data_IF_666553602785
#
_entry.id   IF_666553602785
#
_cell.length_a   1.000
_cell.length_b   1.000
_cell.length_c   1.000
_cell.angle_alpha   90.00
_cell.angle_beta   90.00
_cell.angle_gamma   90.00
#
_symmetry.space_group_name_H-M   'P 1'
#
loop_
_entity.id
_entity.type
_entity.pdbx_description
1 polymer ?
#
# COMPACT_ATOMS: atom_id res chain seq x y z
N UNK A 1 -9.68 -11.17 0.46
CA UNK A 1 -10.57 -9.58 0.33
C UNK A 1 -9.27 -8.82 0.44
N UNK A 2 -9.29 -7.63 -0.54
CA UNK A 2 -8.55 -6.61 -1.21
C UNK A 2 -8.10 -5.90 -0.18
N UNK A 3 -7.65 -5.86 0.97
CA UNK A 3 -7.75 -4.94 2.18
C UNK A 3 -6.47 -3.71 1.86
N UNK A 4 -5.59 -4.03 0.73
CA UNK A 4 -4.33 -3.06 0.61
C UNK A 4 -5.02 -1.73 -0.19
N UNK A 5 -6.80 -1.70 -0.58
CA UNK A 5 -7.35 -0.58 -1.35
C UNK A 5 -7.61 0.20 -0.03
N UNK A 6 -7.88 0.05 1.35
CA UNK A 6 -8.44 0.88 2.18
C UNK A 6 -6.86 1.10 3.21
N UNK A 7 -7.64 2.35 3.38
CA UNK A 7 -6.61 2.99 4.76
C UNK A 7 -7.21 2.56 6.21
N UNK A 8 -7.88 2.03 6.29
CA UNK A 8 -8.12 1.89 7.73
C UNK A 8 -8.94 2.33 8.69
N UNK A 9 -8.60 3.86 8.80
CA UNK A 9 -9.17 4.96 9.38
C UNK A 9 -10.30 5.08 8.86
N UNK A 10 -11.38 5.60 9.79
CA UNK A 10 -12.99 5.83 9.68
C UNK A 10 -13.12 7.03 9.01
N UNK A 11 -14.24 7.36 8.24
CA UNK A 11 -14.60 8.66 7.56
C UNK A 11 -14.03 10.05 7.89
N UNK A 12 -14.10 10.20 9.16
CA UNK A 12 -14.01 11.54 10.00
C UNK A 12 -12.60 11.76 10.12
N UNK A 13 -11.78 10.92 10.33
CA UNK A 13 -10.66 10.44 10.31
C UNK A 13 -9.90 11.56 8.88
N UNK A 14 -9.99 10.48 8.20
CA UNK A 14 -10.16 10.48 6.50
C UNK A 14 -9.94 11.88 6.43
N UNK A 15 -11.33 12.73 6.38
CA UNK A 15 -11.60 13.96 6.02
C UNK A 15 -10.71 14.97 6.51
N UNK A 16 -10.08 14.53 7.07
CA UNK A 16 -9.16 15.60 8.19
C UNK A 16 -7.48 15.30 8.13
N UNK A 17 -7.46 13.90 7.93
CA UNK A 17 -6.25 13.10 7.92
C UNK A 17 -5.42 14.53 7.06
N UNK A 18 -3.71 14.36 7.57
CA UNK A 18 -2.72 15.09 6.55
C UNK A 18 -2.14 14.51 5.77
N UNK A 19 -2.36 13.03 5.69
CA UNK A 19 -1.73 11.97 4.86
C UNK A 19 -2.83 11.17 3.90
N UNK A 20 -4.00 11.81 4.00
CA UNK A 20 -5.04 11.82 3.05
C UNK A 20 -5.13 12.87 1.71
N UNK A 21 -4.02 13.14 1.30
CA UNK A 21 -3.71 13.69 0.04
C UNK A 21 -3.92 13.08 -1.27
N UNK A 22 -4.36 13.44 -2.33
CA UNK A 22 -4.92 12.68 -3.60
C UNK A 22 -3.33 12.24 -4.18
N UNK A 23 -3.58 10.83 -4.47
CA UNK A 23 -2.23 10.56 -4.64
C UNK A 23 -1.31 9.76 -3.50
N UNK A 24 -1.29 10.52 -2.61
CA UNK A 24 -0.04 9.84 -1.45
C UNK A 24 -0.71 8.73 -0.85
N UNK A 25 0.44 7.77 -0.75
CA UNK A 25 -0.12 6.48 0.21
C UNK A 25 -0.31 6.85 1.60
N UNK A 26 -0.54 5.59 2.46
CA UNK A 26 -0.50 6.06 3.53
C UNK A 26 0.83 5.78 4.72
N UNK A 27 1.51 6.79 5.34
CA UNK A 27 2.93 6.13 5.50
C UNK A 27 3.11 4.93 6.47
N UNK A 28 4.06 4.74 6.16
CA UNK A 28 4.28 3.19 7.16
C UNK A 28 3.97 3.15 8.49
N UNK A 29 4.75 4.31 8.86
CA UNK A 29 4.65 4.53 10.71
C UNK A 29 3.29 5.35 11.12
N UNK A 30 2.29 5.35 10.34
CA UNK A 30 1.24 5.70 10.77
C UNK A 30 0.66 4.64 11.84
N UNK A 31 0.41 4.93 12.68
CA UNK A 31 -0.38 4.25 13.65
C UNK A 31 -1.73 3.81 13.47
N UNK A 32 -2.57 4.50 12.78
CA UNK A 32 -3.74 3.91 11.96
C UNK A 32 -3.58 3.08 10.65
N UNK A 33 -2.39 3.14 10.23
CA UNK A 33 -2.55 2.20 8.84
C UNK A 33 -1.98 0.59 9.47
N UNK A 34 -1.57 0.62 10.64
CA UNK A 34 -1.36 -0.66 10.84
C UNK A 34 -2.60 -1.75 10.64
N UNK A 35 -2.08 -2.74 10.15
CA UNK A 35 -3.33 -3.98 10.00
C UNK A 35 -3.07 -4.76 11.17
N UNK A 36 -4.77 -4.84 11.58
CA UNK A 36 -4.74 -6.04 12.80
C UNK A 36 -5.94 -7.13 12.19
N UNK A 37 -5.74 -7.23 10.91
CA UNK A 37 -6.54 -8.73 10.51
C UNK A 37 -5.12 -10.08 10.78
N UNK A 38 -5.79 -11.09 11.10
CA UNK A 38 -4.88 -12.24 10.86
C UNK A 38 -3.93 -12.34 9.95
N UNK A 39 -4.26 -12.12 8.75
CA UNK A 39 -3.58 -12.56 7.28
C UNK A 39 -2.54 -11.43 7.53
N UNK A 40 -2.60 -10.51 8.10
CA UNK A 40 -1.31 -9.15 8.17
C UNK A 40 0.13 -10.21 9.00
N UNK A 41 0.85 -10.39 7.52
CA UNK A 41 2.32 -11.41 8.34
C UNK A 41 3.17 -10.02 7.61
N UNK A 42 4.06 -9.51 8.21
CA UNK A 42 5.34 -8.91 7.72
C UNK A 42 6.22 -10.34 7.11
N UNK A 43 6.17 -10.16 5.62
CA UNK A 43 6.74 -10.82 4.75
C UNK A 43 8.43 -11.13 4.83
N UNK A 44 9.10 -12.17 5.25
CA UNK A 44 10.16 -12.14 5.79
C UNK A 44 11.52 -13.12 4.40
N UNK A 45 10.59 -13.00 3.42
CA UNK A 45 11.03 -13.79 1.85
C UNK A 45 11.25 -12.79 1.25
N UNK A 46 12.80 -12.40 0.61
CA UNK A 46 13.02 -11.23 0.00
C UNK A 46 12.63 -11.74 -1.88
N UNK A 47 12.32 -12.95 -2.11
CA UNK A 47 11.55 -13.00 -3.51
C UNK A 47 10.47 -12.85 -3.81
N UNK A 48 9.65 -13.14 -2.67
CA UNK A 48 8.79 -12.45 -2.61
C UNK A 48 8.65 -10.50 -2.67
N UNK A 49 9.05 -10.11 -1.63
CA UNK A 49 9.32 -8.77 -1.54
C UNK A 49 10.22 -8.18 -2.86
N UNK A 50 10.64 -8.99 -3.91
CA UNK A 50 11.62 -8.36 -4.70
C UNK A 50 11.02 -8.55 -6.06
N UNK A 51 10.07 -9.32 -6.31
CA UNK A 51 9.56 -9.96 -7.38
C UNK A 51 8.83 -8.61 -8.23
N UNK A 52 9.56 -8.65 -9.44
CA UNK A 52 9.36 -7.43 -10.06
C UNK A 52 7.60 -7.60 -10.67
N UNK A 53 7.32 -8.56 -11.03
CA UNK A 53 5.68 -8.98 -11.39
C UNK A 53 4.91 -7.79 -10.91
N UNK A 54 4.84 -8.43 -9.46
CA UNK A 54 3.92 -7.61 -8.33
C UNK A 54 3.60 -5.67 -8.71
N UNK A 55 2.57 -5.43 -8.84
CA UNK A 55 2.07 -4.05 -8.57
C UNK A 55 2.34 -3.58 -7.35
N UNK A 56 3.01 -3.16 -6.61
CA UNK A 56 3.33 -2.49 -5.44
C UNK A 56 2.74 -0.97 -5.23
N UNK A 57 2.07 -0.60 -6.41
CA UNK A 57 1.17 0.62 -6.24
C UNK A 57 0.17 0.63 -6.21
N UNK A 58 -0.76 -0.56 -6.17
CA UNK A 58 -2.10 -0.98 -6.01
C UNK A 58 -2.14 -0.82 -4.14
N UNK A 59 -1.66 -0.53 -3.78
CA UNK A 59 -1.27 -0.79 -2.50
C UNK A 59 -1.60 0.60 -1.79
N UNK A 60 -2.45 0.99 -1.50
CA UNK A 60 -2.93 2.32 -0.49
C UNK A 60 -1.83 2.47 0.56
N UNK A 61 -1.53 1.69 1.30
CA UNK A 61 -0.96 1.91 2.64
C UNK A 61 0.39 0.85 2.41
N UNK A 62 1.73 1.94 2.84
CA UNK A 62 3.46 1.34 2.57
C UNK A 62 3.61 -0.13 2.86
N UNK A 63 2.27 -0.11 4.58
CA UNK A 63 2.97 -1.54 5.34
C UNK A 63 2.08 -2.33 4.46
N UNK A 64 1.44 -2.69 3.68
CA UNK A 64 1.17 -3.60 2.90
C UNK A 64 2.11 -4.11 1.75
N UNK A 65 2.45 -3.09 1.34
CA UNK A 65 4.00 -4.13 0.31
C UNK A 65 5.00 -4.62 0.60
N UNK A 66 5.16 -4.93 2.14
CA UNK A 66 5.40 -6.17 3.03
C UNK A 66 4.94 -6.52 3.21
N UNK A 67 3.85 -6.86 2.90
CA UNK A 67 2.30 -8.23 4.17
C UNK A 67 2.53 -8.94 2.75
N UNK A 68 2.42 -10.33 3.08
CA UNK A 68 2.54 -11.68 3.14
C UNK A 68 1.03 -12.32 2.07
N UNK A 69 0.04 -11.31 2.83
CA UNK A 69 -0.91 -11.42 1.78
C UNK A 69 -1.22 -10.75 1.10
N UNK A 70 -0.49 -9.63 0.54
CA UNK A 70 -0.53 -8.74 -0.66
C UNK A 70 0.76 -9.04 -1.21
N UNK A 71 1.19 -9.92 -0.60
CA UNK A 71 3.04 -10.46 -1.76
C UNK A 71 2.10 -11.60 -2.71
N UNK A 72 1.54 -12.17 -2.12
CA UNK A 72 0.79 -13.52 -2.47
C UNK A 72 -0.74 -13.07 -3.09
N UNK A 73 -1.50 -12.67 -3.11
CA UNK A 73 -2.45 -12.00 -3.27
C UNK A 73 -3.20 -10.91 -4.18
N UNK A 74 -2.13 -10.18 -4.43
CA UNK A 74 -2.10 -8.48 -4.74
C UNK A 74 -2.30 -8.87 -6.23
N UNK A 75 -2.39 -7.75 -6.84
CA UNK A 75 -2.49 -7.58 -8.63
C UNK A 75 -1.50 -7.36 -9.11
N UNK A 76 -1.04 -8.24 -10.34
CA UNK A 76 0.19 -8.19 -11.34
C UNK A 76 0.43 -7.21 -11.74
N UNK A 77 1.83 -6.37 -11.99
CA UNK A 77 1.87 -5.70 -13.16
C UNK A 77 1.44 -5.48 -14.38
N UNK A 78 1.17 -6.62 -14.85
CA UNK A 78 0.37 -6.78 -16.32
C UNK A 78 -1.21 -6.64 -16.37
N UNK A 79 -1.40 -6.29 -15.12
CA UNK A 79 -3.15 -5.85 -15.20
C UNK A 79 -3.53 -4.48 -14.30
N UNK A 80 -2.37 -3.68 -14.39
CA UNK A 80 -2.33 -2.55 -14.24
C UNK A 80 -3.20 -1.81 -14.98
N UNK A 81 -4.53 -0.79 -14.87
CA UNK A 81 -4.72 -0.38 -16.05
C UNK A 81 -4.28 0.52 -17.19
N UNK A 82 -3.97 0.47 -18.54
CA UNK A 82 -4.18 1.94 -18.60
C UNK A 82 -3.83 3.77 -18.32
N UNK A 83 -2.83 4.74 -18.13
CA UNK A 83 -3.35 5.76 -17.62
C UNK A 83 -3.03 5.35 -16.04
N UNK A 84 -3.10 4.70 -15.53
CA UNK A 84 -2.54 4.70 -14.18
C UNK A 84 -1.72 5.47 -13.57
N UNK A 85 -1.84 6.26 -12.54
CA UNK A 85 -0.73 6.94 -12.34
C UNK A 85 -0.36 6.70 -10.64
N UNK A 86 0.78 6.20 -10.77
CA UNK A 86 1.19 5.79 -9.34
C UNK A 86 0.95 6.44 -7.94
N UNK A 87 0.50 5.88 -7.09
CA UNK A 87 0.43 6.63 -5.62
C UNK A 87 1.91 7.55 -5.08
N UNK A 88 1.72 8.69 -5.04
CA UNK A 88 2.77 9.43 -4.36
C UNK A 88 3.49 10.46 -5.02
N UNK A 89 4.19 11.41 -4.98
CA UNK A 89 5.34 12.23 -5.16
C UNK A 89 7.12 11.33 -5.11
N UNK A 90 7.29 10.88 -6.50
CA UNK A 90 8.23 9.62 -6.83
C UNK A 90 9.65 10.36 -5.86
N UNK A 91 9.75 11.25 -5.85
CA UNK A 91 10.48 12.14 -5.71
C UNK A 91 11.01 12.98 -4.20
N UNK A 92 9.64 11.78 -3.33
CA UNK A 92 9.45 12.32 -1.95
C UNK A 92 10.87 12.68 -0.55
N UNK A 93 11.52 11.82 -1.39
CA UNK A 93 13.02 11.34 -0.71
C UNK A 93 14.20 12.02 -1.15
N UNK A 94 13.82 12.88 -2.55
CA UNK A 94 14.65 13.95 -3.40
C UNK A 94 14.69 15.35 -2.30
N UNK A 95 15.79 15.55 -1.73
CA UNK A 95 15.52 17.21 -1.18
C UNK A 95 16.80 17.63 -2.25
#
# INVERSE_FOLDING_TARGET
MSCWTLRGCDDEMQSRCPHNIPGEPCPADCLYSQCDRPTHVNCEDFGKMLNPERDYDAAVKEVCRICEHFLDHGPALVDRPEGFSRQGNPNRFLL
#
